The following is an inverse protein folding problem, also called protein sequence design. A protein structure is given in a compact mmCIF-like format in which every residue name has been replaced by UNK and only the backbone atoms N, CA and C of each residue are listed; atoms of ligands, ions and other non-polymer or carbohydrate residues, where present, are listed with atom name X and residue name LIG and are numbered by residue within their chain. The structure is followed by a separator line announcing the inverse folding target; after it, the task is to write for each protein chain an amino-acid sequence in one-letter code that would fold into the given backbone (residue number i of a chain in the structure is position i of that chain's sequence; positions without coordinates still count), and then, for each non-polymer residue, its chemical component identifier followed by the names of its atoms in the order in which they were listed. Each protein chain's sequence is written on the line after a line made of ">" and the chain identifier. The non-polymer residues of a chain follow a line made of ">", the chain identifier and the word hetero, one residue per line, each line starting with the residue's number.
data_IF_863815772739
#
_entry.id   IF_863815772739
#
_cell.length_a   1.000
_cell.length_b   1.000
_cell.length_c   1.000
_cell.angle_alpha   90.00
_cell.angle_beta   90.00
_cell.angle_gamma   90.00
#
_symmetry.space_group_name_H-M   'P 1'
#
loop_
_entity.id
_entity.type
_entity.pdbx_description
1 polymer ?
#
# COMPACT_ATOMS: atom_id res chain seq x y z
N UNK A 1 31.04 55.88 -37.09
CA UNK A 1 30.89 54.83 -35.72
C UNK A 1 29.85 54.00 -35.63
N UNK A 2 29.24 53.89 -36.80
CA UNK A 2 27.84 53.02 -37.22
C UNK A 2 28.59 51.28 -37.44
N UNK A 3 29.45 50.87 -38.27
CA UNK A 3 29.51 49.76 -38.93
C UNK A 3 29.68 48.84 -37.44
N UNK A 4 30.51 48.91 -36.22
CA UNK A 4 30.80 48.39 -35.12
C UNK A 4 29.38 48.11 -34.06
N UNK A 5 28.18 48.35 -34.35
CA UNK A 5 27.31 48.38 -33.63
C UNK A 5 26.75 46.77 -34.02
N UNK A 6 26.15 46.77 -35.85
CA UNK A 6 25.78 45.44 -36.22
C UNK A 6 26.70 44.32 -36.09
N UNK A 7 27.85 44.37 -35.73
CA UNK A 7 28.77 43.46 -35.75
C UNK A 7 28.37 42.85 -34.62
N UNK A 8 28.10 43.84 -33.14
CA UNK A 8 27.89 43.71 -31.76
C UNK A 8 26.25 42.88 -31.76
N UNK A 9 26.05 43.16 -32.54
CA UNK A 9 23.89 42.78 -32.06
C UNK A 9 24.05 41.67 -33.33
N UNK A 10 24.55 41.12 -33.83
CA UNK A 10 24.86 39.70 -34.82
C UNK A 10 25.49 38.69 -33.79
N UNK A 11 26.43 39.13 -33.11
CA UNK A 11 27.30 38.52 -32.42
C UNK A 11 26.23 38.29 -30.79
N UNK A 12 25.50 39.03 -30.21
CA UNK A 12 24.94 38.76 -29.40
C UNK A 12 23.37 37.51 -29.37
N UNK A 13 23.08 38.21 -30.95
CA UNK A 13 21.73 37.13 -31.26
C UNK A 13 22.64 36.08 -31.53
N UNK A 14 23.42 35.74 -32.04
CA UNK A 14 24.24 34.42 -32.24
C UNK A 14 24.45 33.70 -30.92
N UNK A 15 25.22 34.27 -30.05
CA UNK A 15 25.16 33.88 -28.52
C UNK A 15 24.22 33.72 -27.66
N UNK A 16 23.20 34.41 -27.84
CA UNK A 16 21.79 34.11 -27.06
C UNK A 16 20.99 32.84 -27.62
N UNK A 17 21.14 32.83 -29.09
CA UNK A 17 20.88 31.40 -29.99
C UNK A 17 21.78 30.22 -29.59
N UNK A 18 22.61 30.04 -29.30
CA UNK A 18 23.56 28.44 -28.77
C UNK A 18 23.41 28.78 -27.77
N UNK A 19 23.19 29.98 -26.40
CA UNK A 19 22.70 29.76 -25.43
C UNK A 19 20.90 29.06 -24.84
N UNK A 20 19.98 28.95 -25.80
CA UNK A 20 19.13 28.44 -26.13
C UNK A 20 19.26 27.20 -26.16
N UNK A 21 20.01 26.43 -26.83
CA UNK A 21 20.07 25.02 -27.16
C UNK A 21 20.31 24.34 -25.67
N UNK A 22 21.09 24.73 -24.43
CA UNK A 22 21.88 24.19 -23.46
C UNK A 22 20.12 24.62 -22.26
N UNK A 23 19.25 25.00 -22.64
CA UNK A 23 18.18 24.93 -21.56
C UNK A 23 17.08 23.82 -21.88
N UNK A 24 17.22 22.89 -23.43
CA UNK A 24 16.34 22.25 -23.37
C UNK A 24 16.88 20.41 -23.10
N UNK A 25 17.31 20.33 -22.17
CA UNK A 25 16.81 18.66 -21.18
C UNK A 25 15.47 18.69 -20.74
N UNK A 26 14.35 18.89 -21.44
CA UNK A 26 13.31 18.45 -21.00
C UNK A 26 13.30 17.43 -20.82
N UNK A 27 13.75 16.28 -19.86
CA UNK A 27 13.40 14.89 -19.57
C UNK A 27 11.81 14.71 -20.03
N UNK A 28 11.31 14.15 -20.85
CA UNK A 28 10.11 13.30 -20.73
C UNK A 28 10.47 12.22 -19.65
N UNK A 29 9.61 13.10 -18.77
CA UNK A 29 9.70 11.84 -17.58
C UNK A 29 8.49 11.25 -18.62
N UNK A 30 8.96 9.89 -18.83
CA UNK A 30 8.27 8.88 -18.99
C UNK A 30 7.66 8.58 -18.15
N UNK A 31 5.96 9.02 -18.17
CA UNK A 31 5.30 8.63 -16.79
C UNK A 31 5.33 7.69 -16.43
N UNK A 32 6.33 7.15 -15.43
CA UNK A 32 6.45 5.97 -14.71
C UNK A 32 5.57 6.42 -13.56
N UNK A 33 4.48 5.89 -13.70
CA UNK A 33 3.10 6.09 -12.66
C UNK A 33 3.98 5.50 -11.75
N UNK A 34 4.10 5.99 -10.17
CA UNK A 34 4.43 5.43 -9.02
C UNK A 34 3.49 3.66 -9.41
N UNK A 35 4.66 2.77 -9.66
CA UNK A 35 3.86 1.17 -9.46
C UNK A 35 3.23 1.27 -7.53
N UNK A 36 2.22 1.36 -7.38
CA UNK A 36 1.51 1.17 -5.90
C UNK A 36 1.81 -0.56 -5.64
N UNK A 37 2.24 -0.71 -4.96
CA UNK A 37 2.73 -2.12 -4.28
C UNK A 37 1.75 -2.15 -3.04
N UNK A 38 0.64 -3.20 -2.99
CA UNK A 38 0.15 -3.95 -1.45
C UNK A 38 0.79 -4.85 -0.97
N UNK A 39 1.44 -4.74 -0.02
CA UNK A 39 2.23 -5.34 1.33
C UNK A 39 1.67 -6.23 2.34
N UNK A 40 1.35 -7.33 2.09
CA UNK A 40 0.53 -7.91 3.15
C UNK A 40 1.07 -8.51 4.31
N UNK A 41 1.10 -8.24 5.54
CA UNK A 41 2.21 -8.78 6.54
C UNK A 41 1.08 -10.05 7.70
N UNK A 42 1.80 -11.01 7.97
CA UNK A 42 1.03 -11.88 8.91
C UNK A 42 2.35 -11.87 10.02
N UNK A 43 1.50 -11.45 11.54
CA UNK A 43 2.46 -11.48 12.80
C UNK A 43 3.96 -10.67 12.86
N UNK A 44 3.62 -9.61 12.13
CA UNK A 44 4.84 -8.53 11.11
C UNK A 44 5.59 -8.94 10.34
N UNK A 45 5.33 -10.56 9.87
CA UNK A 45 6.59 -10.80 8.62
C UNK A 45 5.71 -10.59 7.59
N UNK A 46 6.60 -10.05 6.19
CA UNK A 46 5.72 -10.21 5.34
C UNK A 46 5.17 -10.94 4.83
N UNK A 47 4.37 -11.49 4.42
CA UNK A 47 3.24 -12.69 3.74
C UNK A 47 3.57 -12.81 2.16
N UNK A 48 3.13 -11.57 1.72
CA UNK A 48 3.01 -11.29 0.09
C UNK A 48 3.18 -9.93 -0.37
N UNK A 49 3.56 -9.36 -1.41
CA UNK A 49 3.29 -8.28 -2.04
C UNK A 49 2.95 -8.08 -3.49
N UNK A 50 1.64 -7.62 -3.55
CA UNK A 50 1.18 -7.34 -4.88
C UNK A 50 0.91 -6.18 -5.77
N UNK A 51 1.86 -6.26 -6.78
CA UNK A 51 1.73 -4.91 -7.73
C UNK A 51 0.38 -4.53 -8.50
N UNK A 52 -0.16 -3.27 -7.68
CA UNK A 52 -1.27 -3.39 -8.63
C UNK A 52 -0.80 -1.99 -9.94
N UNK A 53 -1.50 -2.94 -10.76
CA UNK A 53 -0.92 -2.12 -12.46
C UNK A 53 -2.93 -2.50 -13.21
N UNK A 54 -3.26 -0.85 -13.14
CA UNK A 54 -4.52 -0.91 -13.61
C UNK A 54 -5.59 -0.15 -12.89
N UNK A 55 -5.22 -0.25 -11.40
CA UNK A 55 -6.21 -0.41 -11.06
C UNK A 55 -6.68 -2.03 -10.25
N UNK A 56 -6.19 -3.08 -10.83
CA UNK A 56 -5.66 -4.14 -10.95
C UNK A 56 -5.03 -5.11 -10.10
N UNK A 57 -5.39 -5.70 -9.10
CA UNK A 57 -4.55 -6.90 -8.69
C UNK A 57 -5.34 -8.38 -8.08
N UNK A 58 -4.85 -9.10 -7.75
CA UNK A 58 -5.17 -10.87 -7.09
C UNK A 58 -4.80 -10.58 -5.54
N UNK A 59 -6.10 -10.89 -4.92
CA UNK A 59 -5.80 -11.11 -3.52
C UNK A 59 -5.11 -11.62 -3.01
N UNK A 60 -3.63 -12.17 -2.41
CA UNK A 60 -2.98 -13.62 -2.10
C UNK A 60 -4.49 -14.64 -1.39
N UNK A 61 -4.11 -15.55 -1.27
CA UNK A 61 -4.96 -16.63 -0.42
C UNK A 61 -4.33 -16.42 0.88
N UNK A 62 -5.63 -16.17 1.50
CA UNK A 62 -6.09 -16.58 2.99
C UNK A 62 -5.10 -16.98 3.73
N UNK A 63 -4.46 -16.48 4.79
CA UNK A 63 -3.34 -17.12 5.57
C UNK A 63 -3.80 -18.22 6.55
N UNK A 64 -3.30 -19.43 6.55
CA UNK A 64 -4.04 -20.21 7.83
C UNK A 64 -2.40 -19.76 9.08
N UNK A 65 -3.07 -20.00 10.05
CA UNK A 65 -2.82 -20.04 11.40
C UNK A 65 -3.20 -20.86 12.26
N UNK A 66 -2.66 -22.10 13.08
CA UNK A 66 -2.78 -23.45 13.53
C UNK A 66 -3.91 -22.83 14.65
N UNK A 67 -5.30 -23.11 15.38
CA UNK A 67 -5.94 -22.73 16.14
C UNK A 67 -6.36 -21.58 16.10
N UNK A 68 -6.54 -20.52 15.03
CA UNK A 68 -7.15 -19.70 14.60
C UNK A 68 -7.72 -19.41 13.84
N UNK A 69 -8.66 -18.58 13.12
CA UNK A 69 -9.62 -18.18 11.88
C UNK A 69 -9.43 -16.96 11.54
N UNK A 70 -9.24 -16.51 9.96
CA UNK A 70 -8.50 -15.49 9.86
C UNK A 70 -9.89 -14.56 9.28
N UNK A 71 -9.79 -13.32 9.94
CA UNK A 71 -10.92 -12.36 9.37
C UNK A 71 -10.39 -11.89 8.32
N UNK A 72 -9.89 -11.28 8.08
CA UNK A 72 -9.50 -10.44 6.92
C UNK A 72 -7.99 -9.58 6.72
N UNK A 73 -7.87 -8.41 6.41
CA UNK A 73 -6.99 -7.46 6.24
C UNK A 73 -7.05 -6.26 6.72
N UNK A 74 -5.89 -5.52 7.42
CA UNK A 74 -6.51 -4.43 8.25
C UNK A 74 -5.22 -3.40 7.59
N UNK A 75 -5.26 -1.85 7.66
CA UNK A 75 -4.85 -1.18 7.20
C UNK A 75 -3.81 -0.28 8.44
N UNK A 76 -3.56 -0.86 9.30
CA UNK A 76 -3.02 -0.69 10.89
C UNK A 76 -3.05 -2.20 11.44
N UNK A 77 -1.49 -1.85 12.30
CA UNK A 77 -1.67 -2.78 12.84
C UNK A 77 -2.34 -3.03 14.04
N UNK A 78 -2.80 -1.75 14.83
CA UNK A 78 -3.60 -2.21 15.44
C UNK A 78 -4.98 -2.86 15.32
N UNK A 79 -4.66 -3.08 13.66
CA UNK A 79 -6.26 -3.88 13.16
C UNK A 79 -7.72 -3.31 13.45
N UNK A 80 -7.95 -2.06 13.60
CA UNK A 80 -9.17 -1.14 13.33
C UNK A 80 -9.44 -0.19 12.52
N UNK A 81 -8.91 -0.32 11.24
CA UNK A 81 -9.57 -0.11 10.14
C UNK A 81 -9.56 -1.34 9.23
N UNK A 82 -10.62 -1.99 8.86
CA UNK A 82 -10.60 -3.10 7.75
C UNK A 82 -10.02 -2.07 6.16
N UNK A 83 -9.23 -3.10 5.33
CA UNK A 83 -9.34 -2.83 4.00
C UNK A 83 -9.85 -2.99 3.31
N UNK A 84 -10.16 -2.59 2.15
CA UNK A 84 -11.42 -2.28 1.18
C UNK A 84 -11.22 -3.19 -0.40
N UNK A 85 -10.52 -3.96 -0.41
CA UNK A 85 -9.82 -4.32 -1.54
C UNK A 85 -10.60 -3.66 -3.02
N UNK A 86 -11.65 -3.95 -3.05
CA UNK A 86 -12.40 -3.09 -3.89
C UNK A 86 -11.94 -1.43 -4.70
N UNK A 87 -11.43 -0.67 -3.17
CA UNK A 87 -10.56 0.76 -3.87
C UNK A 87 -9.78 1.10 -3.99
N UNK A 88 -9.03 -0.31 -3.47
CA UNK A 88 -7.26 0.34 -3.23
C UNK A 88 -6.90 0.90 -1.52
N UNK A 89 -7.89 0.88 -0.96
CA UNK A 89 -8.27 2.22 0.23
C UNK A 89 -8.00 1.76 1.36
N UNK A 90 -7.00 2.22 2.05
CA UNK A 90 -6.96 2.16 3.17
C UNK A 90 -7.32 3.93 3.44
N UNK A 91 -7.88 4.92 4.05
CA UNK A 91 -8.34 6.03 4.58
C UNK A 91 -7.03 7.04 4.45
N UNK A 92 -5.88 6.56 4.26
CA UNK A 92 -4.94 7.19 4.41
C UNK A 92 -4.09 7.06 2.51
N UNK A 93 -3.78 8.09 1.64
CA UNK A 93 -3.31 8.57 1.02
C UNK A 93 -1.98 8.16 0.29
N UNK A 94 -1.74 6.57 0.78
CA UNK A 94 -0.12 6.70 0.51
C UNK A 94 0.19 5.80 -1.06
N UNK A 95 1.28 6.10 -1.68
CA UNK A 95 2.28 5.05 -2.21
C UNK A 95 2.23 3.85 -2.44
N UNK A 96 2.53 3.24 -1.32
CA UNK A 96 2.53 1.83 -0.93
C UNK A 96 1.56 1.49 0.59
N UNK A 97 0.83 0.55 0.10
CA UNK A 97 -0.06 0.10 1.52
C UNK A 97 0.76 -0.80 1.51
N UNK A 98 0.28 -0.85 3.03
CA UNK A 98 0.57 -2.01 3.96
C UNK A 98 -0.66 -2.51 4.81
N UNK A 99 -1.09 -3.52 5.27
CA UNK A 99 -2.00 -4.48 5.45
C UNK A 99 -1.36 -5.70 6.12
N UNK A 100 -2.43 -5.61 7.52
CA UNK A 100 -1.98 -6.78 8.33
C UNK A 100 -3.16 -7.79 8.80
N UNK A 101 -2.73 -8.83 8.92
CA UNK A 101 -3.94 -10.00 8.55
C UNK A 101 -4.56 -10.10 10.33
N UNK A 102 -5.70 -9.69 10.06
CA UNK A 102 -6.12 -10.23 11.86
C UNK A 102 -6.77 -11.79 11.86
N UNK A 103 -6.21 -12.15 13.13
CA UNK A 103 -6.86 -13.80 13.66
C UNK A 103 -7.84 -13.92 14.93
N UNK A 104 -8.55 -15.05 14.86
CA UNK A 104 -9.51 -15.18 16.18
C UNK A 104 -8.96 -16.06 16.78
N UNK A 105 -8.79 -16.58 17.99
CA UNK A 105 -8.89 -17.85 18.57
C UNK A 105 -9.86 -18.28 18.22
N UNK A 106 -9.82 -20.14 17.84
CA UNK A 106 -10.63 -20.76 17.68
C UNK A 106 -11.41 -21.87 19.06
N UNK A 107 -10.25 -21.65 20.03
CA UNK A 107 -10.48 -22.31 21.08
C UNK A 107 -10.96 -21.84 22.61
N UNK A 108 -11.75 -20.47 22.39
CA UNK A 108 -13.15 -19.91 23.33
C UNK A 108 -14.07 -20.25 23.25
N UNK A 109 -15.05 -21.08 22.47
CA UNK A 109 -16.09 -21.20 22.26
C UNK A 109 -16.23 -22.87 22.64
N UNK A 110 -15.84 -23.25 23.62
CA UNK A 110 -16.09 -24.72 23.84
C UNK A 110 -17.16 -24.47 25.49
N UNK A 111 -18.33 -24.30 24.92
CA UNK A 111 -19.43 -24.02 26.26
C UNK A 111 -19.44 -25.23 26.69
N UNK A 112 -18.76 -25.36 27.52
CA UNK A 112 -18.58 -26.86 28.98
C UNK A 112 -20.44 -27.04 28.75
N UNK A 113 -21.06 -28.07 28.28
CA UNK A 113 -22.36 -28.45 28.74
C UNK A 113 -22.31 -28.49 30.26
N UNK A 114 -23.52 -28.03 30.94
CA UNK A 114 -23.64 -27.86 32.02
C UNK A 114 -23.68 -29.44 33.15
N UNK A 115 -22.78 -29.75 32.96
CA UNK A 115 -22.62 -31.15 33.79
C UNK A 115 -22.43 -30.80 35.50
N UNK A 116 -22.21 -29.34 36.02
CA UNK A 116 -22.34 -29.03 37.37
C UNK A 116 -23.44 -28.50 38.43
N UNK A 117 -24.66 -29.00 37.49
CA UNK A 117 -25.55 -28.55 38.28
C UNK A 117 -26.54 -29.68 38.96
N UNK A 118 -25.87 -31.12 39.16
CA UNK A 118 -26.35 -32.29 39.77
C UNK A 118 -25.82 -32.91 40.78
N UNK A 119 -25.09 -31.88 41.25
CA UNK A 119 -24.48 -32.50 42.81
C UNK A 119 -25.03 -32.27 44.00
N UNK A 120 -26.45 -32.20 44.46
CA UNK A 120 -27.14 -32.02 45.73
C UNK A 120 -28.43 -32.99 45.58
N UNK A 121 -29.17 -33.46 44.83
CA UNK A 121 -29.98 -34.39 45.55
C UNK A 121 -28.83 -35.66 46.30
N UNK A 122 -29.82 -35.54 47.39
CA UNK A 122 -29.93 -35.98 48.48
C UNK A 122 -30.69 -36.60 48.72
N UNK A 123 -31.56 -37.92 47.89
CA UNK A 123 -32.40 -38.45 48.66
C UNK A 123 -32.12 -39.02 49.76
N UNK A 124 -33.01 -38.88 51.17
CA UNK A 124 -33.43 -38.95 52.15
C UNK A 124 -33.71 -40.61 52.22
#
# INVERSE_FOLDING_TARGET
>A
MKHKMLALVGLFVSLGFLLQILYGCESKDTGTYPVTQIKFYVDDSLYDAVIVRSDRFVMPPAPKKEGYRFEGWFCDAELSEAFKPERYVCDRARFDIEVYAKFVSTKSEETFPDLFQNFGQTIM
#
